data_IF_373605823635
#
_entry.id   IF_373605823635
#
_cell.length_a   1.000
_cell.length_b   1.000
_cell.length_c   1.000
_cell.angle_alpha   90.00
_cell.angle_beta   90.00
_cell.angle_gamma   90.00
#
_symmetry.space_group_name_H-M   'P 1'
#
loop_
_entity.id
_entity.type
_entity.pdbx_description
1 polymer ?
#
# COMPACT_ATOMS: atom_id res chain seq x y z
N UNK A 1 27.01 5.64 9.97
CA UNK A 1 28.12 3.95 10.63
C UNK A 1 26.91 3.24 10.69
N UNK A 2 26.84 2.39 9.43
CA UNK A 2 25.90 1.39 8.25
C UNK A 2 26.13 -0.01 9.91
N UNK A 3 25.24 -0.48 10.70
CA UNK A 3 25.40 -1.81 11.60
C UNK A 3 24.97 -2.48 10.33
N UNK A 4 25.69 -3.05 9.53
CA UNK A 4 26.25 -4.23 8.42
C UNK A 4 26.70 -5.16 8.97
N UNK A 5 26.82 -6.03 10.60
CA UNK A 5 27.34 -7.11 10.92
C UNK A 5 26.30 -7.96 11.01
N UNK A 6 26.41 -8.74 10.75
CA UNK A 6 25.86 -10.21 10.78
C UNK A 6 25.84 -10.53 11.99
N UNK A 7 24.84 -10.38 13.23
CA UNK A 7 24.90 -11.10 14.51
C UNK A 7 25.21 -12.47 14.44
N UNK A 8 26.60 -13.21 14.59
CA UNK A 8 26.44 -14.77 14.38
C UNK A 8 26.67 -15.33 15.53
N UNK A 9 25.69 -16.36 15.44
CA UNK A 9 25.81 -17.17 16.90
C UNK A 9 25.80 -18.03 16.33
N UNK A 10 26.65 -19.51 17.41
CA UNK A 10 26.79 -20.89 17.03
C UNK A 10 25.86 -21.58 17.83
N UNK A 11 25.29 -21.55 17.58
CA UNK A 11 23.91 -22.99 17.51
C UNK A 11 24.04 -24.24 16.96
N UNK A 12 23.70 -25.19 18.07
CA UNK A 12 24.06 -26.41 17.40
C UNK A 12 24.99 -27.05 16.33
N UNK A 13 26.27 -27.08 16.46
CA UNK A 13 27.49 -26.71 15.74
C UNK A 13 26.97 -26.10 14.12
N UNK A 14 26.20 -25.09 13.86
CA UNK A 14 25.70 -24.41 12.97
C UNK A 14 26.19 -22.82 12.88
N UNK A 15 26.77 -22.26 12.20
CA UNK A 15 26.97 -21.17 12.13
C UNK A 15 26.00 -20.61 11.65
N UNK A 16 25.09 -20.05 12.29
CA UNK A 16 23.94 -19.01 11.94
C UNK A 16 23.52 -17.39 11.70
N UNK A 17 23.83 -17.12 10.67
CA UNK A 17 23.80 -15.45 10.75
C UNK A 17 22.40 -15.11 10.66
N UNK A 18 22.12 -14.05 11.36
CA UNK A 18 20.83 -14.03 11.74
C UNK A 18 20.77 -12.06 11.06
N UNK A 19 19.86 -12.23 9.98
CA UNK A 19 19.34 -11.18 9.58
C UNK A 19 18.12 -10.71 10.06
N UNK A 20 17.81 -9.42 9.21
CA UNK A 20 16.62 -8.65 9.81
C UNK A 20 15.08 -9.50 9.27
N UNK A 21 15.21 -10.40 8.48
CA UNK A 21 14.50 -11.26 8.10
C UNK A 21 14.19 -12.57 8.57
N UNK A 22 15.34 -12.60 9.55
CA UNK A 22 15.16 -14.42 9.82
C UNK A 22 13.84 -14.86 10.46
N UNK A 23 13.59 -14.20 11.32
CA UNK A 23 11.78 -14.35 12.04
C UNK A 23 10.79 -14.49 11.17
N UNK A 24 11.06 -14.01 9.88
CA UNK A 24 10.43 -14.17 8.25
C UNK A 24 10.31 -15.49 7.85
N UNK A 25 11.67 -16.00 7.68
CA UNK A 25 12.41 -16.73 7.51
C UNK A 25 12.05 -18.78 8.16
N UNK A 26 11.45 -17.98 9.34
CA UNK A 26 10.95 -19.41 9.80
C UNK A 26 9.47 -19.59 9.80
N UNK A 27 8.71 -18.72 9.39
CA UNK A 27 7.37 -18.72 8.58
C UNK A 27 7.29 -18.82 7.09
N UNK A 28 8.20 -18.80 6.50
CA UNK A 28 7.55 -18.66 4.68
C UNK A 28 8.48 -19.39 3.88
N UNK A 29 9.62 -19.18 5.08
CA UNK A 29 11.60 -20.20 4.50
C UNK A 29 12.31 -19.17 3.71
N UNK A 30 13.65 -19.51 3.42
CA UNK A 30 14.36 -18.96 2.99
C UNK A 30 14.43 -18.12 1.51
N UNK A 31 13.86 -19.87 0.98
CA UNK A 31 13.43 -19.56 -0.31
C UNK A 31 12.45 -18.23 -0.84
N UNK A 32 11.54 -17.71 0.08
CA UNK A 32 10.44 -17.11 -0.10
C UNK A 32 10.69 -15.72 0.28
N UNK A 33 12.05 -15.42 0.93
CA UNK A 33 12.40 -14.20 1.43
C UNK A 33 13.74 -13.99 0.62
N UNK A 34 14.65 -14.78 0.27
CA UNK A 34 15.05 -14.58 -1.26
C UNK A 34 14.51 -14.14 -2.41
N UNK A 35 13.37 -14.79 -2.74
CA UNK A 35 12.19 -14.40 -3.89
C UNK A 35 11.96 -12.81 -3.43
N UNK A 36 11.36 -12.96 -2.43
CA UNK A 36 10.71 -11.32 -2.15
C UNK A 36 11.65 -10.54 -2.45
N UNK A 37 13.07 -10.71 -2.31
CA UNK A 37 13.99 -9.71 -2.29
C UNK A 37 14.90 -9.55 -3.85
N UNK A 38 13.78 -10.07 -4.31
CA UNK A 38 13.93 -10.14 -6.29
C UNK A 38 12.74 -9.18 -6.54
N UNK A 39 11.44 -9.17 -6.34
CA UNK A 39 10.34 -8.29 -6.73
C UNK A 39 10.34 -7.37 -6.78
N UNK A 40 9.53 -6.26 -7.34
CA UNK A 40 9.40 -5.28 -7.47
C UNK A 40 7.93 -4.68 -7.30
N UNK A 41 7.52 -4.05 -6.49
CA UNK A 41 5.76 -3.47 -6.25
C UNK A 41 5.59 -2.03 -6.10
N UNK A 42 5.02 -1.59 -6.72
CA UNK A 42 4.93 -0.40 -6.98
C UNK A 42 3.57 0.16 -5.84
N UNK A 43 3.70 0.84 -5.60
CA UNK A 43 2.41 0.96 -4.32
C UNK A 43 2.07 2.78 -4.29
N UNK A 44 0.74 2.90 -5.26
CA UNK A 44 0.54 3.73 -5.41
C UNK A 44 -0.65 4.73 -4.13
N UNK A 45 -0.21 6.29 -4.33
CA UNK A 45 -0.88 6.78 -2.77
C UNK A 45 -0.18 6.42 -1.67
N UNK A 46 0.51 7.21 -0.91
CA UNK A 46 1.27 7.13 0.44
C UNK A 46 0.39 8.10 1.42
N UNK A 47 -0.60 7.51 1.39
CA UNK A 47 -1.65 8.23 2.22
C UNK A 47 -1.72 7.32 3.76
N UNK A 48 -3.22 7.28 4.69
CA UNK A 48 -3.28 6.48 5.32
C UNK A 48 -3.33 4.76 5.36
N UNK A 49 -3.34 4.76 4.10
CA UNK A 49 -3.26 2.86 3.44
C UNK A 49 -1.69 2.31 2.88
N UNK A 50 -1.65 3.26 2.18
CA UNK A 50 -0.70 2.77 1.48
C UNK A 50 0.73 2.81 1.96
N UNK A 51 0.77 3.94 2.83
CA UNK A 51 2.42 4.47 3.67
C UNK A 51 2.61 3.11 5.09
N UNK A 52 1.44 2.46 5.25
CA UNK A 52 1.71 1.12 5.78
C UNK A 52 1.93 0.08 5.14
N UNK A 53 1.34 0.11 3.73
CA UNK A 53 1.58 -0.80 2.64
C UNK A 53 3.24 -0.78 2.36
N UNK A 54 3.52 0.00 2.05
CA UNK A 54 4.66 0.34 1.97
C UNK A 54 6.01 -0.03 3.35
N UNK A 55 5.44 0.52 4.02
CA UNK A 55 6.42 -0.31 5.67
C UNK A 55 5.95 -1.62 5.47
N UNK A 56 4.89 -2.52 5.32
CA UNK A 56 5.18 -3.80 5.35
C UNK A 56 5.58 -4.17 4.53
N UNK A 57 5.69 -4.42 3.12
CA UNK A 57 6.54 -4.45 2.37
C UNK A 57 7.90 -4.79 2.40
N UNK A 58 8.49 -3.54 2.99
CA UNK A 58 9.63 -2.96 3.60
C UNK A 58 9.86 -4.34 4.49
N UNK A 59 9.41 -4.36 5.23
CA UNK A 59 9.41 -5.33 6.85
C UNK A 59 9.77 -6.88 6.46
N UNK A 60 8.49 -6.95 5.25
CA UNK A 60 8.22 -8.38 4.35
C UNK A 60 9.80 -8.96 3.39
N UNK A 61 10.77 -7.68 3.45
CA UNK A 61 11.80 -8.18 2.72
C UNK A 61 11.82 -8.18 1.04
N UNK A 62 10.54 -7.22 0.61
CA UNK A 62 10.46 -6.85 -0.89
C UNK A 62 11.93 -6.22 -1.35
N UNK A 63 12.52 -6.54 -2.62
CA UNK A 63 13.61 -5.98 -2.44
C UNK A 63 13.93 -4.62 -3.74
N UNK A 64 12.45 -4.67 -3.94
CA UNK A 64 12.36 -2.78 -4.63
C UNK A 64 10.82 -2.57 -4.87
N UNK A 65 10.89 -1.48 -4.45
CA UNK A 65 9.58 -0.63 -4.08
C UNK A 65 9.40 0.81 -4.89
N UNK A 66 8.38 0.75 -5.43
CA UNK A 66 8.12 2.42 -6.12
C UNK A 66 7.08 2.43 -5.21
N UNK A 67 7.38 3.70 -4.80
CA UNK A 67 6.19 4.98 -4.27
C UNK A 67 5.54 6.03 -5.12
N UNK A 68 4.40 6.19 -5.35
CA UNK A 68 3.82 7.44 -5.99
C UNK A 68 2.70 7.87 -5.17
N UNK A 69 2.93 9.28 -5.19
CA UNK A 69 1.92 10.10 -4.37
C UNK A 69 2.49 11.57 -4.74
N UNK A 70 1.85 12.64 -5.18
CA UNK A 70 2.39 13.97 -5.38
C UNK A 70 1.88 15.05 -4.26
N UNK A 71 1.36 14.52 -2.91
CA UNK A 71 0.89 15.04 -1.63
C UNK A 71 2.53 15.33 -0.83
N UNK A 72 2.46 16.27 0.04
CA UNK A 72 3.40 16.69 1.11
C UNK A 72 2.27 16.44 2.08
N UNK A 73 3.38 16.15 3.30
CA UNK A 73 2.77 15.95 4.49
C UNK A 73 2.08 17.11 5.34
N UNK A 74 0.66 16.84 5.54
CA UNK A 74 -0.16 17.67 6.05
C UNK A 74 -0.62 17.55 7.35
N UNK A 75 -0.59 18.72 8.16
CA UNK A 75 -0.92 18.42 10.20
C UNK A 75 -1.93 17.89 10.44
N UNK A 76 -2.93 17.71 9.38
CA UNK A 76 -4.23 16.64 9.46
C UNK A 76 -4.12 15.34 9.21
N UNK A 77 -2.61 14.94 8.35
CA UNK A 77 -2.31 13.39 8.44
C UNK A 77 -1.93 12.71 9.31
N UNK A 78 -1.51 13.38 10.36
CA UNK A 78 -0.53 12.70 11.77
C UNK A 78 -1.68 12.01 12.35
N UNK A 79 -2.99 12.00 12.06
CA UNK A 79 -3.94 11.03 12.70
C UNK A 79 -3.58 9.63 12.20
N UNK A 80 -3.82 9.19 10.97
CA UNK A 80 -3.86 8.06 10.28
C UNK A 80 -2.30 7.94 9.48
N UNK A 81 -1.75 8.71 9.03
CA UNK A 81 -0.61 8.51 7.67
C UNK A 81 0.73 8.35 8.53
N UNK A 82 1.40 7.45 8.48
CA UNK A 82 2.57 6.40 9.36
C UNK A 82 3.99 7.72 8.72
N UNK A 83 3.90 8.62 7.71
CA UNK A 83 4.85 9.51 6.93
C UNK A 83 4.67 10.64 7.96
N UNK A 84 3.48 11.79 8.51
CA UNK A 84 3.59 11.80 8.72
C UNK A 84 4.06 12.30 10.41
N UNK A 85 4.67 12.73 10.64
CA UNK A 85 4.57 13.91 11.82
C UNK A 85 5.09 15.12 12.23
N UNK A 86 5.34 15.88 13.02
CA UNK A 86 5.41 17.06 13.61
C UNK A 86 6.82 17.46 12.66
N UNK A 87 7.69 16.28 12.80
CA UNK A 87 8.90 16.76 11.86
C UNK A 87 8.97 16.43 10.23
N UNK A 88 8.08 15.74 9.98
CA UNK A 88 7.90 15.89 8.44
C UNK A 88 6.89 17.18 7.53
N UNK A 89 6.53 17.47 8.46
CA UNK A 89 4.91 18.55 8.17
C UNK A 89 5.58 19.14 7.08
N UNK A 90 5.00 18.96 5.36
CA UNK A 90 5.65 20.17 4.59
C UNK A 90 7.07 19.50 3.35
N UNK A 91 7.05 18.11 4.44
CA UNK A 91 8.17 17.30 3.09
C UNK A 91 7.21 16.39 2.41
N UNK A 92 7.54 15.62 0.99
CA UNK A 92 7.02 14.88 0.49
C UNK A 92 6.82 14.01 0.93
N UNK A 93 5.12 13.15 0.96
CA UNK A 93 4.80 12.24 1.43
C UNK A 93 6.52 10.90 0.94
N UNK A 94 6.34 10.99 -0.22
CA UNK A 94 7.27 9.96 -0.86
C UNK A 94 8.80 9.82 -0.81
N UNK A 95 9.21 11.04 -0.44
CA UNK A 95 10.56 11.22 0.24
C UNK A 95 10.76 10.70 1.57
N UNK A 96 9.77 10.89 2.39
CA UNK A 96 9.36 10.40 3.86
C UNK A 96 9.24 8.93 3.93
N UNK A 97 8.69 8.48 3.17
CA UNK A 97 8.29 7.18 3.07
C UNK A 97 9.92 6.29 2.78
N UNK A 98 10.48 7.12 1.30
CA UNK A 98 11.80 6.47 0.97
C UNK A 98 12.66 6.05 2.04
N UNK A 99 13.03 7.37 2.72
CA UNK A 99 13.69 7.31 3.65
C UNK A 99 13.53 6.27 4.81
N UNK A 100 12.61 6.66 5.17
CA UNK A 100 12.04 5.32 6.21
C UNK A 100 12.11 3.95 5.75
N UNK A 101 11.82 3.78 4.27
CA UNK A 101 11.72 2.01 3.73
C UNK A 101 13.38 1.85 3.85
N UNK A 102 14.21 2.63 3.14
CA UNK A 102 15.87 2.40 3.72
C UNK A 102 16.14 1.98 4.58
N UNK A 103 15.84 2.84 6.03
CA UNK A 103 16.20 2.93 7.49
C UNK A 103 16.02 1.37 7.40
N UNK A 104 14.59 0.92 7.39
CA UNK A 104 14.08 -0.51 7.17
C UNK A 104 14.97 -1.31 7.12
N UNK A 105 15.05 -1.40 5.16
CA UNK A 105 15.46 -2.53 4.53
C UNK A 105 16.66 -1.58 3.43
N UNK A 106 17.75 -1.33 4.41
CA UNK A 106 18.68 -0.78 3.66
C UNK A 106 19.10 -1.07 1.98
N UNK A 107 18.94 -2.47 1.12
CA UNK A 107 18.54 -3.36 0.59
C UNK A 107 17.88 -3.50 -0.50
N UNK A 108 16.78 -2.41 -0.28
CA UNK A 108 15.79 -2.06 -1.22
C UNK A 108 16.18 -1.43 -2.03
N UNK A 109 15.60 -1.02 -2.88
CA UNK A 109 15.83 -0.46 -4.26
C UNK A 109 14.71 0.52 -4.20
N UNK A 110 14.04 1.45 -3.82
CA UNK A 110 13.34 2.81 -3.64
C UNK A 110 13.28 3.68 -4.64
N UNK A 111 12.14 3.55 -5.43
CA UNK A 111 11.53 4.76 -6.80
C UNK A 111 10.73 5.63 -6.18
N UNK A 112 10.94 6.85 -6.15
CA UNK A 112 10.19 7.82 -5.88
C UNK A 112 9.56 8.33 -6.89
N UNK A 113 8.27 8.73 -6.82
CA UNK A 113 7.81 9.11 -8.04
C UNK A 113 6.60 10.45 -7.53
N UNK A 114 7.22 11.23 -7.57
CA UNK A 114 6.85 13.23 -7.18
C UNK A 114 5.59 13.04 -8.59
N UNK A 115 4.64 12.78 -8.19
CA UNK A 115 3.00 12.97 -9.11
C UNK A 115 1.78 12.41 -8.54
N UNK A 116 0.79 13.14 -9.49
CA UNK A 116 -0.18 13.10 -9.36
C UNK A 116 -0.54 11.81 -10.49
N UNK A 117 -0.92 10.36 -10.27
CA UNK A 117 -1.43 9.53 -11.16
C UNK A 117 -2.97 9.60 -12.20
N UNK A 118 -2.77 10.15 -13.78
CA UNK A 118 -3.82 10.51 -14.14
C UNK A 118 -3.91 9.52 -15.35
N UNK A 119 -4.83 9.24 -16.05
CA UNK A 119 -5.39 8.29 -17.48
C UNK A 119 -4.18 8.73 -17.92
N UNK A 120 -4.42 9.88 -18.60
CA UNK A 120 -3.79 10.51 -20.06
C UNK A 120 -2.58 10.31 -19.63
N UNK A 121 -1.50 10.29 -18.37
CA UNK A 121 -0.41 9.95 -18.03
C UNK A 121 0.34 8.70 -17.57
N UNK A 122 -0.73 7.79 -17.68
CA UNK A 122 -0.45 6.21 -17.24
C UNK A 122 0.88 5.94 -17.61
N UNK A 123 1.76 5.73 -18.83
CA UNK A 123 2.52 5.64 -19.32
C UNK A 123 3.90 5.83 -18.46
N UNK A 124 4.13 7.11 -18.38
CA UNK A 124 4.92 7.83 -17.44
C UNK A 124 5.15 7.17 -15.75
N UNK A 125 4.38 6.38 -14.94
CA UNK A 125 4.07 5.58 -14.10
C UNK A 125 4.57 4.11 -14.12
N UNK A 126 4.62 3.70 -15.53
CA UNK A 126 4.98 2.43 -15.73
C UNK A 126 6.38 2.31 -16.66
N UNK A 127 7.42 2.76 -15.75
CA UNK A 127 8.25 2.94 -16.73
C UNK A 127 9.55 1.68 -16.91
N UNK A 128 9.32 0.85 -15.74
CA UNK A 128 9.63 -0.73 -15.91
C UNK A 128 8.70 -1.63 -15.27
N UNK A 129 8.96 -2.56 -15.54
CA UNK A 129 8.06 -3.83 -15.03
C UNK A 129 7.66 -3.87 -13.39
N UNK A 130 6.47 -4.36 -13.01
CA UNK A 130 6.18 -4.50 -11.85
C UNK A 130 5.84 -5.87 -11.73
N UNK A 131 6.05 -6.20 -10.51
CA UNK A 131 5.46 -7.94 -9.68
C UNK A 131 4.03 -7.61 -9.15
N UNK A 132 3.95 -6.49 -8.64
CA UNK A 132 2.49 -6.02 -8.04
C UNK A 132 2.30 -5.03 -8.04
N UNK A 133 0.82 -4.74 -7.97
CA UNK A 133 0.57 -3.13 -7.94
C UNK A 133 -0.22 -2.97 -6.75
N UNK A 134 -0.10 -1.97 -5.57
CA UNK A 134 -0.60 -2.04 -4.78
C UNK A 134 -1.70 -0.26 -4.73
N UNK A 135 -3.01 -0.75 -5.21
CA UNK A 135 -3.72 0.59 -5.24
C UNK A 135 -4.62 1.01 -4.01
N UNK A 136 -3.47 2.29 -3.53
CA UNK A 136 -4.25 3.35 -2.24
C UNK A 136 -4.75 4.82 -2.89
N UNK A 137 -4.81 4.44 -4.08
CA UNK A 137 -5.38 6.37 -4.33
C UNK A 137 -6.66 6.20 -3.84
N UNK A 138 -7.17 7.55 -3.63
CA UNK A 138 -8.73 7.51 -3.42
C UNK A 138 -9.27 8.53 -4.16
N UNK A 139 -9.10 8.79 -5.44
CA UNK A 139 -9.78 8.38 -6.46
C UNK A 139 -10.48 7.64 -7.72
N UNK A 140 -11.60 7.66 -7.95
CA UNK A 140 -12.07 6.31 -8.78
C UNK A 140 -11.30 6.69 -10.45
N UNK A 141 -11.15 7.67 -10.62
CA UNK A 141 -10.24 7.80 -11.95
C UNK A 141 -9.16 7.00 -11.93
N UNK A 142 -8.26 7.53 -10.88
CA UNK A 142 -7.23 6.97 -11.20
C UNK A 142 -6.91 5.19 -10.95
N UNK A 143 -8.32 4.87 -10.25
CA UNK A 143 -8.28 3.74 -9.58
C UNK A 143 -8.64 2.45 -11.04
N UNK A 144 -9.95 3.14 -11.66
CA UNK A 144 -10.51 2.92 -12.83
C UNK A 144 -8.94 2.40 -13.83
N UNK A 145 -8.45 3.42 -14.01
CA UNK A 145 -7.06 3.57 -14.93
C UNK A 145 -5.93 2.80 -14.46
N UNK A 146 -5.94 2.50 -12.89
CA UNK A 146 -4.94 1.79 -12.64
C UNK A 146 -5.29 0.07 -12.64
N UNK A 147 -6.37 -0.62 -12.66
CA UNK A 147 -7.24 -1.65 -12.97
C UNK A 147 -6.53 -1.73 -14.71
N UNK A 148 -7.52 -1.22 -15.54
CA UNK A 148 -6.92 -1.31 -16.59
C UNK A 148 -5.44 -1.68 -16.87
N UNK A 149 -4.76 -0.94 -16.25
CA UNK A 149 -3.36 -0.84 -16.56
C UNK A 149 -2.76 -2.25 -16.41
N UNK A 150 -3.05 -2.24 -15.47
CA UNK A 150 -2.62 -3.80 -14.49
C UNK A 150 -3.43 -5.05 -15.60
N UNK A 151 -4.33 -5.03 -15.91
CA UNK A 151 -4.90 -5.84 -16.86
C UNK A 151 -3.91 -5.98 -18.20
N UNK A 152 -3.91 -4.95 -18.47
CA UNK A 152 -3.29 -4.47 -19.87
C UNK A 152 -2.10 -5.24 -20.01
N UNK A 153 -0.88 -4.76 -18.97
CA UNK A 153 0.12 -5.29 -18.57
C UNK A 153 0.45 -6.82 -17.90
N UNK A 154 -0.67 -7.59 -17.79
CA UNK A 154 -0.97 -8.70 -17.03
C UNK A 154 -0.04 -8.73 -15.40
N UNK A 155 0.13 -7.46 -15.27
CA UNK A 155 0.33 -7.02 -13.55
C UNK A 155 -0.71 -7.64 -12.61
N UNK A 156 -0.61 -8.31 -11.48
CA UNK A 156 -1.02 -8.59 -10.50
C UNK A 156 -1.71 -7.32 -9.55
N UNK A 157 -2.83 -6.94 -9.27
CA UNK A 157 -3.03 -5.69 -8.63
C UNK A 157 -4.11 -5.94 -6.91
N UNK A 158 -3.96 -5.03 -6.75
CA UNK A 158 -4.65 -5.41 -5.17
C UNK A 158 -5.39 -4.02 -5.41
N UNK A 159 -6.78 -3.75 -4.91
CA UNK A 159 -7.32 -1.99 -4.64
C UNK A 159 -7.59 -2.18 -3.24
N UNK A 160 -7.35 -1.08 -2.71
CA UNK A 160 -8.05 -0.64 -1.42
C UNK A 160 -9.73 0.08 -1.54
N UNK A 161 -10.69 -0.32 -0.97
CA UNK A 161 -11.42 0.38 -0.53
C UNK A 161 -11.76 1.54 -0.14
N UNK A 162 -12.99 2.37 0.06
CA UNK A 162 -12.86 3.35 1.39
C UNK A 162 -12.94 2.85 2.73
N UNK A 163 -12.14 3.07 3.23
CA UNK A 163 -11.66 2.92 5.02
C UNK A 163 -12.16 4.22 5.95
N UNK A 164 -12.26 5.30 4.78
CA UNK A 164 -13.14 6.74 5.60
C UNK A 164 -14.70 6.57 6.29
N UNK A 165 -14.64 6.94 7.09
CA UNK A 165 -15.52 6.92 8.01
C UNK A 165 -16.89 5.37 8.71
N UNK A 166 -15.09 5.15 9.04
CA UNK A 166 -15.67 3.62 9.61
C UNK A 166 -14.66 3.62 11.19
N UNK A 167 -14.96 2.74 12.02
CA UNK A 167 -14.71 2.43 13.67
C UNK A 167 -14.11 0.79 13.74
N UNK A 168 -14.85 0.34 12.51
CA UNK A 168 -14.12 -1.41 13.08
C UNK A 168 -13.25 -2.24 11.80
N UNK A 169 -12.32 -2.32 12.02
CA UNK A 169 -11.06 -2.36 11.29
C UNK A 169 -11.22 -3.93 11.41
N UNK A 170 -11.89 -4.52 12.12
CA UNK A 170 -11.87 -5.99 12.30
C UNK A 170 -13.07 -6.69 11.13
N UNK A 171 -13.59 -5.53 10.54
CA UNK A 171 -15.20 -6.03 9.21
C UNK A 171 -14.07 -6.21 8.13
N UNK A 172 -12.95 -5.45 7.66
CA UNK A 172 -12.31 -5.89 6.73
C UNK A 172 -11.81 -7.15 5.93
N UNK A 173 -12.37 -7.05 4.57
CA UNK A 173 -12.59 -8.67 3.85
C UNK A 173 -11.48 -8.37 3.01
N UNK A 174 -11.00 -9.10 1.94
CA UNK A 174 -10.46 -9.43 0.85
C UNK A 174 -11.35 -10.43 0.17
N UNK A 175 -11.43 -10.04 -1.31
CA UNK A 175 -12.44 -10.38 -2.12
C UNK A 175 -11.94 -10.19 -3.36
N UNK A 176 -12.47 -10.64 -4.26
CA UNK A 176 -13.06 -9.89 -5.67
C UNK A 176 -14.27 -8.99 -5.43
N UNK A 177 -14.03 -7.76 -6.10
CA UNK A 177 -14.78 -6.42 -6.51
C UNK A 177 -16.43 -6.98 -6.22
N UNK A 178 -16.43 -8.02 -7.36
CA UNK A 178 -18.02 -8.86 -7.72
C UNK A 178 -18.58 -9.23 -6.44
N UNK A 179 -18.09 -9.33 -5.57
CA UNK A 179 -18.75 -10.04 -4.01
C UNK A 179 -18.86 -9.39 -2.82
N UNK A 180 -18.27 -7.74 -3.53
CA UNK A 180 -18.51 -7.00 -2.37
C UNK A 180 -19.85 -6.61 -2.12
N UNK A 181 -20.15 -5.36 -1.18
CA UNK A 181 -21.53 -4.87 -0.80
C UNK A 181 -21.44 -3.76 0.04
N UNK A 182 -22.52 -3.15 0.46
CA UNK A 182 -22.42 -2.09 1.67
C UNK A 182 -21.93 -0.46 1.33
N UNK A 183 -20.16 -0.66 0.41
CA UNK A 183 -19.15 0.24 0.45
C UNK A 183 -19.66 1.28 -0.62
N UNK A 184 -19.82 2.14 -0.93
CA UNK A 184 -20.47 3.27 -1.92
C UNK A 184 -19.45 3.27 -2.51
N UNK A 185 -18.18 3.28 -2.79
CA UNK A 185 -17.15 2.73 -3.61
C UNK A 185 -17.06 1.55 -4.08
N UNK A 186 -17.55 1.12 -3.60
CA UNK A 186 -17.28 -0.53 -3.96
C UNK A 186 -18.17 -0.40 -5.57
N UNK A 187 -19.36 0.22 -4.93
CA UNK A 187 -20.69 -0.32 -6.06
C UNK A 187 -20.39 0.88 -7.05
N UNK A 188 -19.70 2.14 -6.98
CA UNK A 188 -19.17 2.92 -8.01
C UNK A 188 -18.09 1.95 -9.27
N UNK A 189 -17.41 1.37 -7.95
CA UNK A 189 -16.18 0.74 -8.98
C UNK A 189 -16.83 -0.43 -9.74
N UNK A 190 -17.61 -1.07 -9.27
CA UNK A 190 -17.88 -2.25 -9.34
C UNK A 190 -19.07 -2.18 -10.91
N UNK A 191 -19.62 -1.27 -11.37
CA UNK A 191 -20.25 -0.41 -12.44
C UNK A 191 -19.53 -0.19 -13.42
N UNK A 192 -18.44 0.88 -13.17
CA UNK A 192 -17.52 1.17 -13.87
C UNK A 192 -16.73 0.21 -14.87
N UNK A 193 -16.28 -0.72 -14.04
CA UNK A 193 -14.98 -1.56 -14.43
C UNK A 193 -16.02 -2.42 -15.35
N UNK A 194 -17.15 -2.90 -14.68
CA UNK A 194 -18.01 -3.79 -15.98
C UNK A 194 -18.10 -2.89 -17.06
N UNK A 195 -18.45 -1.88 -17.47
CA UNK A 195 -18.36 -0.73 -18.10
C UNK A 195 -17.37 -1.19 -18.84
N UNK A 196 -16.18 -1.82 -18.68
CA UNK A 196 -14.84 -1.17 -19.41
C UNK A 196 -14.27 -2.77 -19.72
N UNK A 197 -15.05 -3.86 -19.54
CA UNK A 197 -15.02 -4.82 -19.76
C UNK A 197 -13.67 -5.98 -18.50
N UNK A 198 -13.37 -5.10 -17.62
CA UNK A 198 -12.61 -5.57 -16.41
C UNK A 198 -13.69 -6.69 -15.41
N UNK A 199 -13.53 -8.15 -15.37
CA UNK A 199 -14.34 -8.60 -14.65
C UNK A 199 -13.98 -9.12 -13.05
N UNK A 200 -12.88 -8.95 -12.90
CA UNK A 200 -12.20 -9.24 -11.66
C UNK A 200 -11.12 -8.17 -10.82
N UNK A 201 -11.28 -7.67 -9.84
CA UNK A 201 -10.05 -6.98 -9.37
C UNK A 201 -10.34 -7.68 -8.13
N UNK A 202 -8.92 -7.61 -7.05
CA UNK A 202 -8.77 -7.79 -5.79
C UNK A 202 -8.79 -6.91 -5.37
N UNK A 203 -9.63 -6.77 -4.07
CA UNK A 203 -10.07 -5.75 -3.08
C UNK A 203 -10.00 -6.24 -1.55
N UNK A 204 -9.23 -5.07 -0.51
CA UNK A 204 -9.61 -4.71 0.68
C UNK A 204 -10.84 -4.16 0.96
N UNK A 205 -12.07 -4.49 1.35
CA UNK A 205 -13.52 -3.33 1.72
C UNK A 205 -13.49 -3.66 2.97
N UNK A 206 -14.90 -3.11 3.76
CA UNK A 206 -15.50 -3.81 4.96
C UNK A 206 -16.83 -3.75 4.38
N UNK A 207 -17.53 -3.90 4.69
CA UNK A 207 -19.28 -3.68 5.02
C UNK A 207 -19.79 -3.09 5.89
N UNK A 208 -18.77 -2.41 6.81
CA UNK A 208 -18.95 -1.98 7.87
C UNK A 208 -19.62 -0.31 7.35
N UNK A 209 -21.13 -0.01 7.46
CA UNK A 209 -22.01 1.25 7.34
C UNK A 209 -21.60 2.28 7.56
N UNK A 210 -21.23 3.66 6.59
CA UNK A 210 -20.29 4.37 6.97
C UNK A 210 -20.84 4.93 7.78
N UNK A 211 -20.15 5.71 9.06
CA UNK A 211 -20.40 6.49 10.01
C UNK A 211 -20.94 7.95 9.71
N UNK A 212 -22.11 9.07 9.48
CA UNK A 212 -22.20 10.14 9.19
C UNK A 212 -21.05 11.00 9.89
N UNK A 213 -20.15 11.79 9.40
CA UNK A 213 -18.85 12.72 10.10
C UNK A 213 -19.77 13.92 10.27
N UNK A 214 -19.19 14.48 11.61
CA UNK A 214 -19.38 15.90 12.15
C UNK A 214 -18.92 16.82 10.92
N UNK A 215 -19.06 17.73 11.30
CA UNK A 215 -18.89 19.21 10.18
C UNK A 215 -16.81 19.20 10.70
N UNK A 216 -16.15 19.56 9.78
CA UNK A 216 -14.74 20.51 9.81
C UNK A 216 -14.71 21.42 9.31
N UNK A 217 -13.51 21.89 9.95
CA UNK A 217 -13.71 23.55 9.34
C UNK A 217 -12.10 23.27 7.99
N UNK A 218 -12.19 22.15 7.74
CA UNK A 218 -11.22 22.06 6.71
C UNK A 218 -11.67 22.14 5.25
N UNK A 219 -11.52 23.05 5.12
CA UNK A 219 -11.86 23.49 3.00
C UNK A 219 -10.81 22.47 2.72
N UNK A 220 -11.97 22.32 1.32
CA UNK A 220 -11.40 20.76 0.70
C UNK A 220 -12.75 21.16 -0.62
N UNK A 221 -11.65 20.83 -2.22
CA UNK A 221 -12.39 20.83 -3.14
C UNK A 221 -13.23 19.31 -3.14
N UNK A 222 -13.34 18.80 -2.09
CA UNK A 222 -14.70 17.66 -2.23
C UNK A 222 -16.01 17.76 -1.63
N UNK A 223 -16.99 17.30 -2.23
CA UNK A 223 -18.27 17.63 -1.65
C UNK A 223 -18.06 17.31 -0.07
N UNK A 224 -17.59 16.40 0.23
CA UNK A 224 -17.81 15.60 1.48
C UNK A 224 -16.42 15.55 1.99
N UNK A 225 -15.79 16.13 3.04
CA UNK A 225 -14.61 15.27 3.31
C UNK A 225 -14.62 13.90 4.62
N UNK A 226 -14.49 13.03 4.02
CA UNK A 226 -14.36 11.33 4.72
C UNK A 226 -13.33 11.68 6.16
N UNK A 227 -14.42 11.67 7.29
CA UNK A 227 -13.53 11.34 9.16
C UNK A 227 -12.88 9.78 8.66
N UNK A 228 -11.77 10.12 9.35
CA UNK A 228 -10.64 9.03 9.30
C UNK A 228 -10.22 8.57 11.22
N UNK A 229 -9.60 7.34 11.17
CA UNK A 229 -8.97 7.74 12.63
C UNK A 229 -7.93 6.26 12.33
N UNK A 230 -6.78 6.63 13.35
CA UNK A 230 -5.67 6.23 13.64
C UNK A 230 -5.55 4.62 12.83
N UNK A 231 -6.55 4.11 13.78
CA UNK A 231 -6.30 2.21 13.45
C UNK A 231 -6.72 2.04 12.38
N UNK A 232 -8.33 2.57 11.52
CA UNK A 232 -8.82 2.12 10.35
C UNK A 232 -8.42 1.60 8.75
N UNK A 233 -7.42 2.82 8.79
CA UNK A 233 -6.47 2.94 7.47
C UNK A 233 -5.56 1.88 7.13
N UNK A 234 -4.76 2.10 8.51
CA UNK A 234 -3.40 1.50 8.72
C UNK A 234 -3.67 -0.49 8.91
N UNK A 235 -4.93 -1.08 9.36
CA UNK A 235 -4.81 -2.34 9.32
C UNK A 235 -5.49 -2.50 7.92
N UNK A 236 -6.06 -1.82 7.13
CA UNK A 236 -6.29 -2.19 5.71
C UNK A 236 -4.79 -2.17 5.06
N UNK A 237 -4.20 -1.47 5.20
CA UNK A 237 -2.52 -1.23 4.65
C UNK A 237 -2.17 -2.41 4.78
N UNK A 238 -1.99 -2.98 6.43
CA UNK A 238 -1.64 -4.46 6.56
C UNK A 238 -2.16 -5.72 6.01
N UNK A 239 -3.42 -5.75 5.71
CA UNK A 239 -4.09 -6.22 5.04
C UNK A 239 -3.50 -6.79 3.39
N UNK A 240 -3.67 -5.76 2.97
CA UNK A 240 -2.92 -5.61 1.39
C UNK A 240 -1.77 -6.04 1.28
N UNK A 241 -0.48 -5.58 1.95
CA UNK A 241 0.82 -5.49 2.01
C UNK A 241 0.37 -7.79 2.44
N UNK A 242 0.23 -8.09 3.15
CA UNK A 242 -0.16 -8.94 3.62
C UNK A 242 -0.82 -9.81 2.33
N UNK A 243 -1.74 -9.26 1.83
CA UNK A 243 -2.13 -10.43 0.48
C UNK A 243 -1.35 -10.23 -0.69
N UNK A 244 -0.58 -8.98 -1.34
CA UNK A 244 0.78 -9.16 -1.76
C UNK A 244 2.02 -10.28 -1.24
N UNK A 245 2.36 -10.16 -0.28
CA UNK A 245 3.28 -11.51 0.02
C UNK A 245 3.07 -12.38 -0.32
N UNK A 246 1.76 -12.68 0.35
CA UNK A 246 1.19 -14.41 0.38
C UNK A 246 0.83 -14.63 -1.49
N UNK A 247 0.67 -13.66 -2.25
CA UNK A 247 0.60 -13.72 -3.62
C UNK A 247 1.86 -14.26 -4.38
N UNK A 248 3.16 -13.31 -4.19
CA UNK A 248 4.27 -12.97 -4.64
C UNK A 248 4.97 -14.41 -4.06
N UNK A 249 4.57 -14.98 -3.19
CA UNK A 249 5.50 -16.45 -2.47
C UNK A 249 4.84 -17.71 -2.98
N UNK A 250 3.74 -17.84 -3.72
CA UNK A 250 3.25 -18.70 -3.93
C UNK A 250 4.03 -19.74 -5.49
#
# INVERSE_FOLDING_TARGET
MVYNNPVTFIGRGRILELSRFSRSEMLIGANAVKHLSECHVAVFGIGGVGSYVAEALARGGVGEITVVDNDEVAVTNINRQLCALTSTIGKKKTEVASERIRDINPNCCVHVVNGFYLPDSAEDFFPRRYDYIADAVDTVQAKLSLAEEAQRRGIPIISCMGTGNKLDPTQFRVSDISKTSVCPLCRVMRRELRARGIKNLKVVWSPEKPIKPNETAEETARRALPGSISFVPPVAGMIMAGEIIKDLIK
#
